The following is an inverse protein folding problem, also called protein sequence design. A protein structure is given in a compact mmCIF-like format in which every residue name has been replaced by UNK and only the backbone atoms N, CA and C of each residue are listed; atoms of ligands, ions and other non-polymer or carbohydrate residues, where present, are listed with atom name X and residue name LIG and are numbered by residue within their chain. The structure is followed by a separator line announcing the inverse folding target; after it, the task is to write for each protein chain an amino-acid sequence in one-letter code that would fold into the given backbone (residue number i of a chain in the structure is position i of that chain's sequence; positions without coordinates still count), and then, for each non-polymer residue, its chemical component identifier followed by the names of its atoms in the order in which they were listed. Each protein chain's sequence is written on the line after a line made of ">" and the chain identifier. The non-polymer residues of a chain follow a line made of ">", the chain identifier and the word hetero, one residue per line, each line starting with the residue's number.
data_IF_383720832150
#
_entry.id   IF_383720832150
#
_cell.length_a   1.000
_cell.length_b   1.000
_cell.length_c   1.000
_cell.angle_alpha   90.00
_cell.angle_beta   90.00
_cell.angle_gamma   90.00
#
_symmetry.space_group_name_H-M   'P 1'
#
loop_
_entity.id
_entity.type
_entity.pdbx_description
1 polymer ?
#
# COMPACT_ATOMS: atom_id res chain seq x y z
N UNK A 1 5.69 7.17 -26.67
CA UNK A 1 5.18 5.70 -25.99
C UNK A 1 6.36 5.48 -24.84
N UNK A 2 7.73 5.81 -25.04
CA UNK A 2 8.22 5.26 -24.39
C UNK A 2 8.89 6.18 -23.15
N UNK A 3 8.23 7.46 -23.54
CA UNK A 3 8.06 8.31 -22.13
C UNK A 3 6.97 8.03 -21.47
N UNK A 4 5.73 7.19 -21.97
CA UNK A 4 4.69 7.28 -20.98
C UNK A 4 5.42 6.02 -19.88
N UNK A 5 6.57 5.29 -20.52
CA UNK A 5 6.45 4.05 -20.04
C UNK A 5 7.39 4.77 -18.57
N UNK A 6 7.89 5.87 -18.93
CA UNK A 6 9.45 6.32 -17.81
C UNK A 6 8.20 7.50 -16.80
N UNK A 7 7.27 7.79 -17.35
CA UNK A 7 6.50 8.06 -16.74
C UNK A 7 5.60 7.12 -15.52
N UNK A 8 5.35 6.00 -16.08
CA UNK A 8 4.57 5.42 -15.08
C UNK A 8 5.67 4.74 -14.06
N UNK A 9 6.74 4.64 -14.12
CA UNK A 9 7.71 4.32 -13.24
C UNK A 9 8.12 5.14 -12.15
N UNK A 10 8.06 6.54 -12.61
CA UNK A 10 7.73 7.73 -11.42
C UNK A 10 6.31 7.45 -10.61
N UNK A 11 5.16 7.38 -11.33
CA UNK A 11 4.45 7.03 -10.68
C UNK A 11 4.32 6.44 -9.73
N UNK A 12 4.81 5.02 -10.16
CA UNK A 12 4.77 3.63 -9.41
C UNK A 12 5.20 4.42 -7.88
N UNK A 13 6.00 5.02 -7.12
CA UNK A 13 6.47 5.43 -6.11
C UNK A 13 5.03 6.25 -5.39
N UNK A 14 4.80 7.51 -5.81
CA UNK A 14 3.51 8.25 -5.59
C UNK A 14 2.17 7.10 -5.45
N UNK A 15 2.07 6.18 -6.26
CA UNK A 15 0.90 5.60 -6.05
C UNK A 15 1.38 4.64 -4.73
N UNK A 16 2.37 4.43 -4.39
CA UNK A 16 2.34 3.62 -3.02
C UNK A 16 2.26 4.22 -2.55
N UNK A 17 2.44 5.70 -2.29
CA UNK A 17 2.26 6.68 -1.01
C UNK A 17 0.60 6.80 -1.13
N UNK A 18 -0.01 6.58 -1.82
CA UNK A 18 -1.25 7.09 -2.09
C UNK A 18 -2.02 5.87 -1.70
N UNK A 19 -1.43 4.42 -2.07
CA UNK A 19 -2.48 3.17 -1.50
C UNK A 19 -2.10 3.45 0.15
N UNK A 20 -1.10 3.93 0.40
CA UNK A 20 -1.17 3.74 2.11
C UNK A 20 -1.32 5.17 2.72
N UNK A 21 -1.81 5.92 1.69
CA UNK A 21 -2.82 7.18 2.40
C UNK A 21 -1.61 8.22 3.25
N UNK A 22 -0.80 7.95 2.71
CA UNK A 22 0.41 9.37 3.34
C UNK A 22 1.11 9.92 2.37
N UNK A 23 1.45 11.29 2.83
CA UNK A 23 2.45 11.90 1.89
C UNK A 23 4.12 11.40 1.72
N UNK A 24 4.45 11.64 0.50
CA UNK A 24 5.79 11.40 0.24
C UNK A 24 6.85 11.85 0.99
N UNK A 25 5.94 13.21 1.99
CA UNK A 25 6.97 13.66 3.10
C UNK A 25 6.79 13.35 4.59
N UNK A 26 6.00 12.23 4.50
CA UNK A 26 5.76 11.46 5.58
C UNK A 26 6.78 11.08 6.47
N UNK A 27 7.53 10.84 7.48
CA UNK A 27 8.30 10.98 8.27
C UNK A 27 8.67 9.00 8.40
N UNK A 28 9.62 8.07 8.46
CA UNK A 28 9.10 6.62 8.11
C UNK A 28 8.12 6.11 9.43
N UNK A 29 8.22 6.72 10.85
CA UNK A 29 7.10 6.24 11.51
C UNK A 29 6.10 6.85 10.98
N UNK A 30 5.46 7.54 10.50
CA UNK A 30 4.56 7.57 10.08
C UNK A 30 3.65 6.77 8.74
N UNK A 31 4.74 5.96 8.24
CA UNK A 31 4.20 5.29 7.07
C UNK A 31 4.35 3.98 7.24
N UNK A 32 4.84 3.67 8.53
CA UNK A 32 4.91 2.52 9.41
C UNK A 32 3.81 2.37 10.09
N UNK A 33 3.37 3.33 10.45
CA UNK A 33 2.04 3.53 11.29
C UNK A 33 0.68 3.13 10.05
N UNK A 34 0.86 4.03 8.80
CA UNK A 34 -0.34 3.99 8.21
C UNK A 34 -0.32 2.76 7.62
N UNK A 35 0.83 2.02 7.27
CA UNK A 35 1.20 0.35 7.09
C UNK A 35 0.26 -0.38 7.88
N UNK A 36 0.59 -0.16 9.37
CA UNK A 36 -0.14 -1.29 10.32
C UNK A 36 -1.28 -0.60 10.23
N UNK A 37 -2.09 0.51 10.07
CA UNK A 37 -3.57 0.80 10.32
C UNK A 37 -4.17 0.34 8.89
N UNK A 38 -3.78 0.68 7.94
CA UNK A 38 -4.51 -0.32 6.63
C UNK A 38 -4.44 -1.52 6.64
N UNK A 39 -2.96 -2.22 7.14
CA UNK A 39 -3.31 -3.58 7.10
C UNK A 39 -4.27 -4.30 7.84
N UNK A 40 -4.52 -3.64 9.17
CA UNK A 40 -5.40 -4.66 10.00
C UNK A 40 -6.85 -3.80 9.78
N UNK A 41 -6.96 -2.67 9.07
CA UNK A 41 -8.29 -2.05 8.51
C UNK A 41 -9.00 -3.29 7.44
N UNK A 42 -7.86 -4.02 6.29
CA UNK A 42 -8.52 -4.78 5.54
C UNK A 42 -7.59 -6.10 5.71
N UNK A 43 -7.47 -6.58 6.98
CA UNK A 43 -7.38 -8.13 7.39
C UNK A 43 -8.37 -8.69 6.47
N UNK A 44 -8.27 -10.21 6.25
CA UNK A 44 -8.95 -10.82 5.49
C UNK A 44 -9.73 -11.22 6.69
N UNK A 45 -9.39 -11.61 7.71
CA UNK A 45 -9.64 -12.53 8.77
C UNK A 45 -10.96 -11.21 9.84
N UNK A 46 -10.82 -10.10 9.80
CA UNK A 46 -11.41 -9.38 10.25
C UNK A 46 -12.64 -8.99 9.59
N UNK A 47 -12.60 -9.55 7.95
CA UNK A 47 -13.99 -9.18 7.82
C UNK A 47 -14.53 -10.33 7.42
N UNK A 48 -14.41 -11.62 7.68
CA UNK A 48 -14.66 -12.97 7.14
C UNK A 48 -15.87 -13.40 7.36
N UNK A 49 -16.64 -12.77 8.45
CA UNK A 49 -17.73 -12.66 8.85
C UNK A 49 -18.90 -12.08 8.22
N UNK A 50 -18.40 -11.30 7.17
CA UNK A 50 -18.65 -10.27 6.40
C UNK A 50 -19.10 -10.62 5.55
N UNK A 51 -19.06 -11.71 5.17
CA UNK A 51 -19.10 -12.37 3.52
C UNK A 51 -17.57 -12.80 2.56
N UNK A 52 -18.12 -13.92 1.72
CA UNK A 52 -16.73 -14.30 0.87
C UNK A 52 -16.29 -12.67 -0.14
N UNK A 53 -17.38 -12.41 -0.45
CA UNK A 53 -17.20 -11.08 -1.62
C UNK A 53 -15.88 -9.96 -0.84
N UNK A 54 -16.32 -9.45 0.40
CA UNK A 54 -15.41 -8.83 1.49
C UNK A 54 -14.86 -9.15 1.69
N UNK A 55 -14.30 -10.51 2.15
CA UNK A 55 -13.10 -11.17 2.54
C UNK A 55 -12.57 -11.26 1.24
N UNK A 56 -12.70 -11.27 0.03
CA UNK A 56 -11.47 -11.26 -0.76
C UNK A 56 -10.88 -10.03 -1.43
N UNK A 57 -12.35 -9.16 -1.67
CA UNK A 57 -11.78 -7.31 -1.67
C UNK A 57 -10.68 -7.07 -0.55
N UNK A 58 -10.92 -7.43 0.56
CA UNK A 58 -9.96 -7.36 1.96
C UNK A 58 -8.65 -7.95 1.23
N UNK A 59 -8.40 -9.42 0.67
CA UNK A 59 -6.96 -9.66 0.76
C UNK A 59 -6.49 -8.89 -0.56
N UNK A 60 -7.67 -8.68 -1.82
CA UNK A 60 -7.08 -7.96 -3.06
C UNK A 60 -6.40 -6.33 -2.49
N UNK A 61 -6.69 -5.82 -1.78
CA UNK A 61 -6.19 -4.71 -1.11
C UNK A 61 -5.02 -4.82 -0.27
N UNK A 62 -5.47 -5.85 0.59
CA UNK A 62 -4.34 -6.62 1.31
C UNK A 62 -2.82 -6.08 0.57
N UNK A 63 -2.96 -6.85 -0.25
CA UNK A 63 -1.60 -7.32 -1.48
C UNK A 63 -1.57 -6.07 -2.06
N UNK A 64 -2.44 -4.95 -2.51
CA UNK A 64 -1.83 -3.20 -2.95
C UNK A 64 -0.97 -2.81 -1.89
N UNK A 65 -1.45 -3.34 -1.07
CA UNK A 65 -0.94 -2.26 0.50
C UNK A 65 0.38 -3.34 0.94
N UNK A 66 0.58 -4.34 1.31
CA UNK A 66 1.88 -5.06 0.85
C UNK A 66 2.74 -4.35 -0.54
N UNK A 67 2.16 -4.67 -1.63
CA UNK A 67 3.40 -3.86 -2.93
C UNK A 67 3.74 -2.59 -2.88
N UNK A 68 2.84 -1.56 -1.56
CA UNK A 68 2.85 -0.51 -1.95
C UNK A 68 4.39 -0.07 -0.55
N UNK A 69 3.82 -1.30 0.47
CA UNK A 69 4.55 -0.78 1.76
C UNK A 69 6.50 -1.11 0.84
N UNK A 70 6.30 -2.12 0.30
CA UNK A 70 7.71 -3.02 0.06
C UNK A 70 8.62 -1.75 -1.17
N UNK A 71 7.75 -1.26 -1.30
CA UNK A 71 8.22 -0.25 -2.71
C UNK A 71 8.79 0.95 -1.68
N UNK A 72 7.91 1.56 -1.14
CA UNK A 72 8.39 2.53 -0.04
C UNK A 72 9.24 2.22 1.06
N UNK A 73 9.48 0.85 1.34
CA UNK A 73 10.65 0.04 1.98
C UNK A 73 11.72 0.10 1.51
N UNK A 74 11.91 -0.26 0.24
CA UNK A 74 13.18 0.01 -0.70
C UNK A 74 13.85 1.32 -0.84
N UNK A 75 12.69 1.78 -1.19
CA UNK A 75 12.77 3.39 -1.46
C UNK A 75 14.11 4.30 -0.32
N UNK A 76 12.86 3.49 0.29
CA UNK A 76 13.55 4.67 1.86
C UNK A 76 15.00 3.50 2.35
N UNK A 77 15.04 2.16 2.07
CA UNK A 77 16.01 1.62 2.95
C UNK A 77 15.98 1.31 4.03
N UNK A 78 14.30 0.64 4.54
CA UNK A 78 13.80 0.51 5.48
C UNK A 78 14.05 -0.93 5.63
N UNK A 79 13.92 -1.30 6.68
CA UNK A 79 13.92 -3.01 7.42
C UNK A 79 13.00 -3.51 7.73
#
# INVERSE_FOLDING_TARGET
>A
EVESMLNLKGDSLAEAYKVLEVEPTATDDEVRAAYRRLALKHHPDRVATLGEDIRRAAEEKLQQINAAKERIWKARGLK
#
